data_IF_397712002672
#
_entry.id   IF_397712002672
#
_cell.length_a   1.000
_cell.length_b   1.000
_cell.length_c   1.000
_cell.angle_alpha   90.00
_cell.angle_beta   90.00
_cell.angle_gamma   90.00
#
_symmetry.space_group_name_H-M   'P 1'
#
loop_
_entity.id
_entity.type
_entity.pdbx_description
1 polymer ?
#
# COMPACT_ATOMS: atom_id res chain seq x y z
N UNK A 1 -9.85 -27.66 28.77
CA UNK A 1 -10.49 -26.34 28.50
C UNK A 1 -9.26 -25.81 27.69
N UNK A 2 -9.97 -25.83 26.41
CA UNK A 2 -8.83 -25.21 25.35
C UNK A 2 -9.11 -23.76 25.38
N UNK A 3 -7.71 -22.79 25.82
CA UNK A 3 -8.19 -21.41 25.73
C UNK A 3 -7.97 -21.01 23.98
N UNK A 4 -9.51 -20.91 23.87
CA UNK A 4 -9.29 -20.05 21.89
C UNK A 4 -8.68 -18.63 22.54
N UNK A 5 -6.98 -18.37 21.97
CA UNK A 5 -6.68 -17.26 21.82
C UNK A 5 -6.98 -17.17 20.35
N UNK A 6 -8.57 -16.67 20.55
CA UNK A 6 -8.82 -14.95 21.21
C UNK A 6 -8.18 -13.55 20.11
N UNK A 7 -8.60 -13.76 19.30
CA UNK A 7 -7.72 -12.62 18.25
C UNK A 7 -6.81 -11.54 18.92
N UNK A 8 -6.15 -11.82 18.38
CA UNK A 8 -4.61 -11.05 18.63
C UNK A 8 -4.99 -9.75 18.00
N UNK A 9 -5.71 -8.94 18.81
CA UNK A 9 -5.85 -7.61 17.79
C UNK A 9 -5.41 -6.66 18.53
N UNK A 10 -3.64 -7.02 18.23
CA UNK A 10 -2.50 -6.23 17.98
C UNK A 10 -2.03 -6.49 16.82
N UNK A 11 -3.24 -6.45 15.53
CA UNK A 11 -2.88 -6.69 14.05
C UNK A 11 -2.34 -4.98 13.44
N UNK A 12 -1.74 -5.29 13.40
CA UNK A 12 -0.98 -3.85 12.37
C UNK A 12 -1.97 -2.11 13.05
N UNK A 13 -0.34 -1.57 13.67
CA UNK A 13 -0.76 -0.03 13.80
C UNK A 13 0.14 0.62 12.67
N UNK A 14 -1.10 0.95 12.03
CA UNK A 14 -0.57 2.45 11.11
C UNK A 14 -0.70 3.71 11.70
N UNK A 15 0.23 4.29 11.08
CA UNK A 15 0.17 5.92 11.34
C UNK A 15 -1.00 6.61 10.41
N UNK A 16 -1.44 7.44 11.24
CA UNK A 16 -2.77 8.06 10.52
C UNK A 16 -1.43 8.87 9.68
N UNK A 17 -1.61 9.24 8.52
CA UNK A 17 -1.65 9.86 7.36
C UNK A 17 -2.47 11.43 6.62
N UNK A 18 -1.90 12.63 6.70
CA UNK A 18 -3.31 13.26 5.81
C UNK A 18 -3.57 12.82 4.11
N UNK A 19 -4.82 12.55 3.94
CA UNK A 19 -4.77 11.69 2.53
C UNK A 19 -4.81 13.04 1.90
N UNK A 20 -4.25 12.85 0.73
CA UNK A 20 -4.52 13.62 -0.48
C UNK A 20 -5.75 13.44 -0.80
N UNK A 21 -7.18 14.12 -0.66
CA UNK A 21 -8.68 14.14 -0.43
C UNK A 21 -8.87 14.99 -2.40
N UNK A 22 -8.08 15.25 -3.02
CA UNK A 22 -8.52 15.76 -4.41
C UNK A 22 -8.02 14.59 -5.42
N UNK A 23 -9.68 14.01 -5.67
CA UNK A 23 -10.15 13.31 -6.63
C UNK A 23 -9.88 13.70 -7.97
N UNK A 24 -8.71 13.88 -8.30
CA UNK A 24 -8.60 14.27 -9.79
C UNK A 24 -9.09 13.77 -11.07
N UNK A 25 -10.24 14.44 -11.51
CA UNK A 25 -10.41 13.76 -13.20
C UNK A 25 -9.67 13.53 -13.77
N UNK A 26 -10.30 11.88 -14.27
CA UNK A 26 -8.80 11.21 -14.73
C UNK A 26 -7.85 10.44 -14.79
N UNK A 27 -7.82 10.48 -13.15
CA UNK A 27 -6.28 9.36 -12.52
C UNK A 27 -7.01 8.64 -11.15
N UNK A 28 -6.61 7.31 -11.23
CA UNK A 28 -6.69 6.61 -10.42
C UNK A 28 -5.69 6.74 -9.08
N UNK A 29 -6.42 6.60 -7.67
CA UNK A 29 -5.73 6.89 -6.65
C UNK A 29 -5.71 5.53 -6.23
N UNK A 30 -4.46 5.42 -5.93
CA UNK A 30 -3.70 3.89 -5.72
C UNK A 30 -3.12 3.78 -3.95
N UNK A 31 -3.82 3.51 -3.39
CA UNK A 31 -3.14 3.39 -1.55
C UNK A 31 -2.64 2.11 -1.08
N UNK A 32 -1.04 2.23 -1.36
CA UNK A 32 -0.26 1.08 -1.26
C UNK A 32 0.39 1.43 0.20
N UNK A 33 -0.85 0.17 0.93
CA UNK A 33 0.00 0.14 2.75
C UNK A 33 0.56 -0.51 2.93
N UNK A 34 1.81 -0.28 3.63
CA UNK A 34 2.15 -1.45 4.85
C UNK A 34 2.06 -1.53 6.26
N UNK A 35 1.23 -2.21 6.60
CA UNK A 35 0.82 -2.86 7.92
C UNK A 35 2.74 -2.83 8.78
N UNK A 36 2.24 -1.90 10.03
CA UNK A 36 3.58 -2.67 10.86
C UNK A 36 3.17 -3.77 11.51
N UNK A 37 4.60 -4.97 11.29
CA UNK A 37 4.62 -6.11 12.13
C UNK A 37 6.11 -6.29 12.88
N UNK A 38 5.55 -6.60 14.37
CA UNK A 38 6.43 -6.23 15.24
C UNK A 38 7.69 -6.85 14.69
N UNK A 39 8.62 -7.99 14.10
CA UNK A 39 9.24 -8.82 13.48
C UNK A 39 9.41 -7.93 11.78
N UNK A 40 10.55 -7.41 11.63
CA UNK A 40 10.04 -7.18 10.50
C UNK A 40 10.35 -5.81 9.60
N UNK A 41 9.92 -4.68 10.85
CA UNK A 41 9.53 -3.58 10.60
C UNK A 41 11.13 -2.44 10.15
N UNK A 42 12.26 -2.52 10.28
CA UNK A 42 13.39 -2.30 10.39
C UNK A 42 13.79 -2.03 8.39
N UNK A 43 13.48 -2.45 7.26
CA UNK A 43 13.74 -2.59 6.49
C UNK A 43 12.93 -1.64 5.55
N UNK A 44 13.09 -0.59 5.09
CA UNK A 44 11.79 -0.49 3.70
C UNK A 44 11.79 -0.60 2.68
N UNK A 45 10.87 -0.93 1.84
CA UNK A 45 10.38 -1.23 0.98
C UNK A 45 10.58 -0.40 -0.32
N UNK A 46 11.06 -0.69 -1.21
CA UNK A 46 10.84 0.25 -2.51
C UNK A 46 9.98 -0.37 -3.66
N UNK A 47 9.03 0.39 -3.53
CA UNK A 47 7.54 0.82 -4.37
C UNK A 47 7.61 1.29 -5.78
N UNK A 48 7.04 0.50 -6.64
CA UNK A 48 7.31 0.89 -8.46
C UNK A 48 5.81 0.34 -9.09
N UNK A 49 5.93 1.08 -10.22
CA UNK A 49 4.59 0.74 -10.82
C UNK A 49 5.20 0.32 -12.40
N UNK A 50 5.31 -0.86 -12.87
CA UNK A 50 6.17 -1.09 -13.92
C UNK A 50 8.07 -0.71 -13.66
N UNK A 51 8.09 0.15 -14.47
CA UNK A 51 9.58 0.57 -14.26
C UNK A 51 9.89 2.04 -13.81
N UNK A 52 8.18 2.69 -13.18
CA UNK A 52 8.41 4.00 -12.28
C UNK A 52 8.02 3.57 -11.17
N UNK A 53 9.28 4.15 -10.42
CA UNK A 53 9.82 4.36 -8.82
C UNK A 53 8.56 5.09 -8.15
N UNK A 54 7.75 4.59 -7.41
CA UNK A 54 6.76 5.75 -6.91
C UNK A 54 7.34 6.23 -5.69
N UNK A 55 8.27 5.37 -4.42
CA UNK A 55 8.79 6.29 -3.74
C UNK A 55 9.19 4.79 -2.61
N UNK A 56 9.40 5.02 -1.25
CA UNK A 56 10.35 4.26 -0.20
C UNK A 56 9.06 4.05 0.50
N UNK A 57 8.69 2.83 1.15
CA UNK A 57 7.49 2.55 1.89
C UNK A 57 8.12 1.78 3.53
N UNK A 58 7.88 2.92 4.66
CA UNK A 58 8.27 2.20 5.79
C UNK A 58 7.25 1.22 6.29
N UNK A 59 7.19 0.67 7.30
CA UNK A 59 6.67 0.17 8.53
C UNK A 59 5.36 0.98 9.13
N UNK A 60 4.17 0.71 9.16
CA UNK A 60 2.98 1.65 8.97
C UNK A 60 2.55 2.79 8.24
N UNK A 61 3.31 2.92 7.30
CA UNK A 61 2.92 4.24 6.39
C UNK A 61 2.04 3.39 5.31
N UNK A 62 1.68 4.46 4.65
CA UNK A 62 1.01 4.63 3.51
C UNK A 62 1.80 5.38 2.23
N UNK A 63 1.75 4.97 1.21
CA UNK A 63 2.29 5.69 -0.19
C UNK A 63 0.39 5.86 -0.51
N UNK A 64 0.04 7.11 -0.85
CA UNK A 64 -0.87 7.69 -2.24
C UNK A 64 -0.35 7.82 -3.38
N UNK A 65 -0.34 7.17 -4.66
CA UNK A 65 -0.02 7.34 -5.62
C UNK A 65 -1.27 7.58 -6.68
N UNK A 66 -1.27 8.31 -7.62
CA UNK A 66 -1.80 8.84 -8.87
C UNK A 66 -1.48 7.97 -9.83
N UNK A 67 -2.04 6.75 -10.57
CA UNK A 67 -2.19 6.60 -11.51
C UNK A 67 -2.72 6.80 -12.55
N UNK A 68 -2.66 6.49 -13.65
CA UNK A 68 -3.19 6.58 -14.86
C UNK A 68 -3.94 5.44 -14.93
N UNK A 69 -5.64 5.60 -15.16
CA UNK A 69 -6.71 4.69 -15.15
C UNK A 69 -6.15 3.11 -16.27
N UNK A 70 -6.24 2.01 -15.73
CA UNK A 70 -5.87 0.72 -16.47
C UNK A 70 -5.07 -0.13 -15.52
N UNK A 71 -4.55 -1.54 -16.60
CA UNK A 71 -3.60 -2.33 -15.74
C UNK A 71 -2.50 -2.04 -15.44
N UNK A 72 -2.32 -1.97 -14.41
CA UNK A 72 -0.87 -2.00 -13.60
C UNK A 72 -0.05 -3.20 -13.04
N UNK A 73 1.35 -3.13 -12.47
CA UNK A 73 2.04 -4.36 -12.24
C UNK A 73 2.84 -3.81 -10.72
N UNK A 74 2.05 -3.47 -9.69
CA UNK A 74 2.98 -2.81 -8.85
C UNK A 74 3.91 -3.99 -8.25
N UNK A 75 5.22 -2.97 -8.05
CA UNK A 75 6.16 -4.02 -7.34
C UNK A 75 6.79 -3.61 -6.50
N UNK A 76 7.62 -4.55 -5.60
CA UNK A 76 7.97 -4.44 -4.03
C UNK A 76 9.33 -5.19 -3.92
N UNK A 77 10.45 -3.98 -4.09
CA UNK A 77 11.71 -4.87 -3.51
C UNK A 77 11.60 -4.87 -2.14
N UNK A 78 12.40 -5.82 -1.24
CA UNK A 78 12.67 -6.17 0.02
C UNK A 78 13.53 -7.08 -0.08
N UNK A 79 14.87 -6.41 0.44
CA UNK A 79 16.29 -6.70 0.66
C UNK A 79 16.91 -7.85 0.00
N UNK A 80 16.31 -7.32 -1.19
CA UNK A 80 17.23 -8.19 -2.00
C UNK A 80 16.10 -9.04 -3.44
N UNK A 81 15.47 -8.85 -2.97
CA UNK A 81 14.05 -9.56 -3.48
C UNK A 81 13.06 -8.89 -3.95
N UNK A 82 12.06 -9.53 -5.27
CA UNK A 82 11.19 -8.81 -6.21
C UNK A 82 9.82 -9.35 -5.72
N UNK A 83 8.81 -8.83 -5.43
CA UNK A 83 7.29 -9.18 -5.06
C UNK A 83 6.55 -8.00 -6.00
N UNK A 84 5.48 -9.06 -6.94
CA UNK A 84 4.83 -8.36 -7.78
C UNK A 84 3.45 -8.75 -7.77
N UNK A 85 2.65 -7.78 -7.84
CA UNK A 85 1.05 -7.66 -8.23
C UNK A 85 0.63 -7.32 -8.95
N UNK A 86 -0.38 -7.83 -10.30
CA UNK A 86 -1.27 -7.36 -11.19
C UNK A 86 -2.48 -7.06 -10.86
N UNK A 87 -2.98 -5.31 -11.08
CA UNK A 87 -4.29 -4.76 -10.80
C UNK A 87 -4.82 -3.88 -11.87
N UNK A 88 -5.99 -3.40 -11.70
CA UNK A 88 -6.57 -2.97 -12.96
C UNK A 88 -6.73 -1.04 -11.52
N UNK A 89 -6.18 -0.20 -12.08
CA UNK A 89 -6.69 1.26 -11.19
C UNK A 89 -8.16 1.86 -12.04
N UNK A 90 -8.74 2.28 -11.42
CA UNK A 90 -10.01 2.90 -11.28
C UNK A 90 -10.12 4.48 -11.05
N UNK A 91 -10.79 4.74 -11.79
CA UNK A 91 -11.06 6.16 -11.42
C UNK A 91 -11.81 6.06 -10.14
N UNK A 92 -11.80 7.07 -9.06
CA UNK A 92 -12.84 7.08 -7.74
C UNK A 92 -13.66 7.60 -8.44
N UNK A 93 -14.74 7.48 -8.89
CA UNK A 93 -16.22 7.77 -9.09
C UNK A 93 -16.85 8.58 -7.47
N UNK A 94 -16.85 9.22 -7.16
CA UNK A 94 -16.99 9.95 -5.74
C UNK A 94 -18.81 9.61 -6.13
N UNK A 95 -19.26 8.74 -5.18
CA UNK A 95 -20.47 8.37 -5.31
C UNK A 95 -20.89 9.79 -4.48
N UNK A 96 -22.20 10.56 -5.68
CA UNK A 96 -23.15 11.57 -5.23
C UNK A 96 -23.74 10.86 -4.10
#
# INVERSE_FOLDING_TARGET
MVPLTGCIGGLAKMERVAFVDEAVADQALVNIVRPRVFLGDGANNDIWDGDKFIGTLGAGKLIQYKAIPGYHVFMVYVQGQWGAARGEALVHQSRA
#
